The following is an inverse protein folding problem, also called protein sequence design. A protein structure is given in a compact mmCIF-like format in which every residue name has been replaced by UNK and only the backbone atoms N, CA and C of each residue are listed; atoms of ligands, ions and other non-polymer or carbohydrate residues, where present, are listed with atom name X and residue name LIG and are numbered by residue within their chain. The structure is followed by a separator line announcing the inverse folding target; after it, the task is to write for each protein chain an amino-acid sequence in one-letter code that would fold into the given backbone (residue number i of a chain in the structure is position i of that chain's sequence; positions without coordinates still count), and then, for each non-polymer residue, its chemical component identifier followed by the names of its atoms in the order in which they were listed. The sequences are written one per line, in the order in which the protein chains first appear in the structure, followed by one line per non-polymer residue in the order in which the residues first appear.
data_IF_977001981605
#
_entry.id   IF_977001981605
#
_cell.length_a   1.000
_cell.length_b   1.000
_cell.length_c   1.000
_cell.angle_alpha   90.00
_cell.angle_beta   90.00
_cell.angle_gamma   90.00
#
_symmetry.space_group_name_H-M   'P 1'
#
loop_
_entity.id
_entity.type
_entity.pdbx_description
1 polymer ?
#
# COMPACT_ATOMS: atom_id res chain seq x y z
N UNK A 1 -15.76 -1.13 2.00
CA UNK A 1 -14.92 -1.48 3.19
C UNK A 1 -14.37 -0.61 3.63
N UNK A 2 -14.24 -0.92 5.34
CA UNK A 2 -13.83 0.38 5.96
C UNK A 2 -12.25 0.00 6.26
N UNK A 3 -11.58 1.47 5.62
CA UNK A 3 -10.11 1.55 5.60
C UNK A 3 -9.74 0.66 6.89
N UNK A 4 -10.13 1.02 8.29
CA UNK A 4 -9.84 0.65 9.53
C UNK A 4 -9.45 -1.20 9.45
N UNK A 5 -10.20 -1.75 8.61
CA UNK A 5 -10.14 -3.09 8.38
C UNK A 5 -8.52 -3.66 7.76
N UNK A 6 -7.64 -2.89 7.28
CA UNK A 6 -6.26 -2.87 6.27
C UNK A 6 -5.51 -3.24 8.24
N UNK A 7 -5.42 -1.75 8.93
CA UNK A 7 -4.72 -2.43 9.95
C UNK A 7 -4.42 -3.36 11.38
N UNK A 8 -5.64 -4.60 10.87
CA UNK A 8 -5.78 -6.09 10.82
C UNK A 8 -4.70 -7.10 10.17
N UNK A 9 -4.75 -6.43 9.13
CA UNK A 9 -3.57 -7.63 8.13
C UNK A 9 -2.21 -6.71 8.10
N UNK A 10 -1.76 -5.71 9.31
CA UNK A 10 -0.50 -5.31 9.31
C UNK A 10 0.30 -6.25 9.18
N UNK A 11 0.71 -7.35 9.87
CA UNK A 11 2.04 -8.20 9.69
C UNK A 11 1.67 -9.22 8.58
N UNK A 12 0.11 -9.35 8.27
CA UNK A 12 -0.06 -9.96 6.55
C UNK A 12 1.07 -8.80 5.49
N UNK A 13 1.03 -7.46 5.46
CA UNK A 13 1.36 -6.73 4.53
C UNK A 13 2.84 -6.90 4.89
N UNK A 14 3.19 -6.77 5.94
CA UNK A 14 4.43 -6.68 6.35
C UNK A 14 4.97 -7.97 5.37
N UNK A 15 4.89 -8.93 5.66
CA UNK A 15 5.00 -10.38 5.10
C UNK A 15 5.10 -10.22 3.72
N UNK A 16 3.90 -9.78 3.12
CA UNK A 16 3.74 -9.48 1.68
C UNK A 16 4.78 -8.88 1.06
N UNK A 17 4.98 -7.57 1.84
CA UNK A 17 6.25 -6.46 1.21
C UNK A 17 8.18 -6.70 1.72
N UNK A 18 7.55 -6.93 2.65
CA UNK A 18 9.06 -6.92 3.51
C UNK A 18 9.94 -8.12 3.60
N UNK A 19 9.00 -9.29 3.02
CA UNK A 19 9.75 -10.82 2.92
C UNK A 19 10.57 -10.70 1.76
N UNK A 20 11.48 -11.45 1.49
CA UNK A 20 12.37 -12.07 0.31
C UNK A 20 11.73 -11.89 -0.87
N UNK A 21 12.35 -12.45 -1.64
CA UNK A 21 11.35 -12.20 -3.17
C UNK A 21 10.67 -13.80 -3.81
N UNK A 22 9.95 -14.03 -2.56
CA UNK A 22 9.23 -15.85 -2.19
C UNK A 22 8.01 -15.30 -3.33
N UNK A 23 7.23 -16.42 -3.45
CA UNK A 23 6.11 -16.82 -3.82
C UNK A 23 4.57 -15.46 -3.66
N UNK A 24 4.86 -15.03 -1.92
CA UNK A 24 3.98 -14.30 -1.30
C UNK A 24 4.39 -12.78 -1.91
N UNK A 25 5.44 -12.53 -1.66
CA UNK A 25 5.92 -11.44 -2.73
C UNK A 25 5.57 -10.95 -4.11
N UNK A 26 5.70 -12.13 -4.95
CA UNK A 26 5.29 -12.08 -6.37
C UNK A 26 3.48 -11.86 -6.48
N UNK A 27 3.03 -12.28 -5.43
CA UNK A 27 1.47 -12.42 -5.59
C UNK A 27 1.04 -10.92 -5.13
N UNK A 28 1.94 -10.10 -4.15
CA UNK A 28 1.85 -8.78 -3.94
C UNK A 28 2.18 -7.88 -4.83
N UNK A 29 3.19 -7.81 -5.89
CA UNK A 29 3.79 -7.04 -6.41
C UNK A 29 2.80 -7.73 -8.05
N UNK A 30 1.74 -8.59 -8.31
CA UNK A 30 1.12 -8.70 -9.33
C UNK A 30 -0.35 -7.67 -8.98
N UNK A 31 -0.59 -7.60 -7.50
CA UNK A 31 -1.79 -6.62 -7.20
C UNK A 31 -1.28 -5.32 -7.52
N UNK A 32 -0.02 -5.26 -6.90
CA UNK A 32 0.62 -3.76 -7.51
C UNK A 32 0.90 -3.05 -8.85
N UNK A 33 0.99 -4.18 -9.55
CA UNK A 33 1.03 -3.90 -11.44
C UNK A 33 -0.32 -3.50 -11.66
N UNK A 34 -1.31 -2.96 -11.37
CA UNK A 34 -2.36 -2.88 -11.88
C UNK A 34 -2.26 -1.14 -11.94
N UNK A 35 -1.53 -0.48 -10.97
CA UNK A 35 -1.14 0.71 -11.33
C UNK A 35 0.30 0.94 -12.27
N UNK A 36 -0.41 2.10 -12.50
CA UNK A 36 1.23 2.40 -13.24
C UNK A 36 2.13 3.32 -12.67
N UNK A 37 3.75 3.67 -13.78
CA UNK A 37 4.30 4.36 -12.39
C UNK A 37 3.66 5.79 -12.15
N UNK A 38 2.88 6.24 -13.29
CA UNK A 38 2.43 7.55 -12.79
C UNK A 38 1.86 7.63 -11.32
N UNK A 39 0.58 6.63 -11.39
CA UNK A 39 -0.13 6.25 -10.10
C UNK A 39 0.52 6.18 -9.08
N UNK A 40 1.68 5.31 -8.73
CA UNK A 40 2.60 5.31 -7.89
C UNK A 40 3.81 6.58 -7.39
N UNK A 41 3.76 7.14 -8.06
CA UNK A 41 4.50 8.58 -8.18
C UNK A 41 3.61 9.69 -7.30
N UNK A 42 2.37 9.15 -8.05
CA UNK A 42 0.80 10.93 -7.64
C UNK A 42 0.53 10.36 -5.91
N UNK A 43 0.72 8.88 -5.82
CA UNK A 43 -0.03 8.83 -4.36
C UNK A 43 1.43 8.84 -3.70
N UNK A 44 2.40 8.36 -3.88
CA UNK A 44 3.76 8.70 -3.36
C UNK A 44 3.87 10.19 -2.94
N UNK A 45 3.62 11.06 -4.23
CA UNK A 45 3.87 12.61 -3.38
C UNK A 45 2.77 12.92 -2.42
N UNK A 46 1.45 12.46 -2.72
CA UNK A 46 0.57 12.68 -2.06
C UNK A 46 0.42 12.20 -0.43
N UNK A 47 1.16 10.87 -0.08
CA UNK A 47 1.49 10.61 0.64
C UNK A 47 2.54 11.27 1.98
N UNK A 48 3.56 11.65 1.33
CA UNK A 48 4.60 12.47 1.70
C UNK A 48 4.12 14.10 1.90
N UNK A 49 3.22 14.51 1.47
CA UNK A 49 2.79 16.21 1.42
C UNK A 49 1.67 15.83 2.16
N UNK A 50 1.28 15.07 3.38
CA UNK A 50 0.65 15.51 4.78
C UNK A 50 0.02 14.11 5.90
N UNK A 51 0.84 12.69 5.01
CA UNK A 51 0.95 11.96 6.04
C UNK A 51 2.43 10.93 6.45
N UNK A 52 2.61 10.74 5.85
CA UNK A 52 4.02 9.79 6.31
C UNK A 52 5.27 10.49 5.27
N UNK A 53 6.05 11.55 5.80
CA UNK A 53 7.35 11.56 5.31
C UNK A 53 8.75 10.74 5.44
N UNK A 54 9.00 9.83 4.01
CA UNK A 54 9.89 9.36 3.92
C UNK A 54 10.93 10.04 3.45
N UNK A 55 12.55 9.62 3.94
CA UNK A 55 13.93 9.67 3.55
C UNK A 55 13.89 9.56 2.09
N UNK A 56 14.14 8.36 1.35
CA UNK A 56 13.64 8.23 0.15
C UNK A 56 12.82 9.54 -0.81
N UNK A 57 13.34 9.65 -1.81
CA UNK A 57 12.66 10.59 -2.97
C UNK A 57 12.09 9.52 -3.77
N UNK A 58 11.93 7.66 -4.19
CA UNK A 58 11.53 7.04 -4.67
C UNK A 58 10.45 6.41 -4.13
N UNK A 59 9.39 6.08 -5.02
CA UNK A 59 8.51 4.79 -4.04
C UNK A 59 9.27 3.54 -3.75
N UNK A 60 10.32 2.74 -4.49
CA UNK A 60 11.07 1.75 -4.32
C UNK A 60 11.91 2.20 -3.19
N UNK A 61 12.99 3.24 -3.00
CA UNK A 61 13.26 3.69 -1.77
C UNK A 61 12.61 3.76 -0.60
N UNK A 62 11.52 4.26 -0.69
CA UNK A 62 11.13 4.90 0.47
C UNK A 62 10.16 2.82 1.37
N UNK A 63 9.98 2.15 0.21
CA UNK A 63 9.44 0.67 0.69
C UNK A 63 10.79 0.15 1.14
N UNK A 64 11.89 0.24 0.93
CA UNK A 64 13.08 -0.36 1.27
C UNK A 64 13.19 0.29 2.60
N UNK A 65 13.25 1.73 2.53
CA UNK A 65 13.47 2.29 4.27
C UNK A 65 12.33 1.84 4.94
N UNK A 66 11.10 1.62 4.47
CA UNK A 66 9.85 1.00 5.48
C UNK A 66 10.30 0.00 5.76
N UNK A 67 10.88 -0.92 5.02
CA UNK A 67 11.09 -2.37 5.61
C UNK A 67 12.14 -2.55 6.68
N UNK A 68 13.37 -1.56 6.87
CA UNK A 68 14.18 -0.86 7.69
C UNK A 68 13.64 -0.46 8.63
N UNK A 69 12.27 -0.04 9.03
CA UNK A 69 11.77 0.40 10.34
C UNK A 69 11.65 -0.90 11.34
N UNK A 70 11.54 -0.60 12.35
CA UNK A 70 11.23 -1.21 13.88
C UNK A 70 10.12 -0.60 14.40
N UNK A 71 9.37 -1.49 15.49
CA UNK A 71 8.66 -1.32 16.43
C UNK A 71 7.31 -0.57 16.13
N UNK A 72 7.54 0.71 16.73
CA UNK A 72 6.40 1.53 16.97
C UNK A 72 6.24 3.04 15.52
N UNK A 73 7.49 3.06 14.79
CA UNK A 73 7.85 3.58 13.93
C UNK A 73 7.54 2.96 12.97
N UNK A 74 7.67 1.64 12.64
CA UNK A 74 6.78 0.96 11.35
C UNK A 74 5.51 0.74 11.43
N UNK A 75 4.74 0.76 12.70
CA UNK A 75 3.33 0.62 12.50
C UNK A 75 2.72 2.03 12.18
N UNK A 76 3.42 3.33 12.82
CA UNK A 76 2.76 4.28 12.50
C UNK A 76 2.96 4.97 10.76
N UNK A 77 4.48 4.78 9.97
CA UNK A 77 4.92 4.11 9.09
C UNK A 77 3.87 3.87 8.04
N UNK A 78 3.07 2.99 8.11
CA UNK A 78 2.11 1.69 7.37
C UNK A 78 0.73 2.55 7.79
N UNK A 79 0.71 3.02 8.72
CA UNK A 79 -0.66 3.43 9.27
C UNK A 79 -1.08 4.69 8.19
N UNK A 80 0.04 5.99 8.54
CA UNK A 80 -0.34 7.02 7.83
C UNK A 80 -0.06 6.51 6.28
N UNK A 81 1.06 5.90 6.11
CA UNK A 81 0.84 5.70 4.05
C UNK A 81 -0.28 5.34 3.83
N UNK A 82 -0.83 4.32 4.75
CA UNK A 82 -2.41 3.90 4.02
C UNK A 82 -3.23 4.66 4.46
N UNK A 83 -3.45 5.63 5.32
CA UNK A 83 -4.51 6.66 5.47
C UNK A 83 -4.32 7.75 4.49
N UNK A 84 -2.94 7.90 3.78
CA UNK A 84 -2.24 8.81 2.48
C UNK A 84 -3.03 8.28 1.41
N UNK A 85 -2.82 7.04 1.14
CA UNK A 85 -3.45 5.91 -0.14
C UNK A 85 -4.86 5.99 -0.58
N UNK A 86 -5.65 6.18 0.92
CA UNK A 86 -7.30 5.81 1.09
C UNK A 86 -7.59 7.31 0.88
N UNK A 87 -6.77 8.44 1.19
CA UNK A 87 -7.11 10.21 0.91
C UNK A 87 -7.10 10.41 -0.38
N UNK A 88 -5.99 9.73 -0.94
CA UNK A 88 -5.47 10.44 -2.49
C UNK A 88 -6.73 9.35 -3.24
N UNK A 89 -6.97 7.97 -3.23
CA UNK A 89 -8.27 7.62 -3.59
C UNK A 89 -9.38 8.02 -3.57
N UNK A 90 -9.47 8.60 -2.53
CA UNK A 90 -11.31 9.46 -2.36
C UNK A 90 -11.04 10.66 -2.80
N UNK A 91 -10.17 11.55 -2.68
CA UNK A 91 -9.67 12.62 -3.55
C UNK A 91 -10.06 12.25 -5.55
N UNK A 92 -9.56 11.05 -5.84
CA UNK A 92 -9.31 10.69 -7.25
C UNK A 92 -10.46 10.37 -7.80
N UNK A 93 -11.46 9.44 -6.73
CA UNK A 93 -12.55 9.48 -6.80
C UNK A 93 -13.62 9.92 -7.07
N UNK A 94 -13.26 11.08 -6.27
CA UNK A 94 -14.54 12.25 -6.78
C UNK A 94 -15.11 13.24 -8.20
N UNK A 95 -13.35 12.62 -8.35
CA UNK A 95 -12.81 13.71 -9.82
C UNK A 95 -13.08 13.06 -10.68
N UNK A 96 -14.67 13.72 -11.72
CA UNK A 96 -14.45 13.02 -12.96
C UNK A 96 -13.52 12.55 -14.02
N UNK A 97 -12.06 13.93 -14.11
CA UNK A 97 -11.17 13.59 -15.03
C UNK A 97 -10.22 12.19 -14.60
N UNK A 98 -10.36 11.83 -13.42
CA UNK A 98 -9.47 10.62 -12.88
C UNK A 98 -10.03 9.52 -12.40
N UNK A 99 -11.07 9.11 -13.09
CA UNK A 99 -12.19 7.72 -13.44
C UNK A 99 -11.34 6.48 -13.62
N UNK A 100 -10.51 6.86 -14.52
CA UNK A 100 -9.24 5.66 -14.82
C UNK A 100 -8.07 5.76 -13.60
N UNK A 101 -7.61 6.58 -13.09
CA UNK A 101 -6.82 5.79 -11.91
C UNK A 101 -7.22 5.80 -10.61
N UNK A 102 -8.75 6.10 -11.03
CA UNK A 102 -9.43 5.60 -9.56
C UNK A 102 -9.93 4.26 -9.38
N UNK A 103 -10.04 4.08 -10.67
CA UNK A 103 -10.44 2.31 -11.33
C UNK A 103 -8.93 1.32 -11.09
N UNK A 104 -7.82 2.01 -11.38
CA UNK A 104 -6.60 1.42 -11.03
C UNK A 104 -6.57 1.05 -9.56
N UNK A 105 -6.72 2.17 -9.17
CA UNK A 105 -6.51 2.28 -7.48
C UNK A 105 -7.29 1.00 -6.52
N UNK A 106 -8.81 1.31 -6.95
CA UNK A 106 -9.38 0.07 -6.61
C UNK A 106 -9.43 -1.25 -7.01
N UNK A 107 -9.07 -1.72 -8.19
CA UNK A 107 -8.69 -3.07 -8.76
C UNK A 107 -7.56 -3.49 -7.76
N UNK A 108 -6.23 -2.44 -7.54
CA UNK A 108 -5.27 -2.75 -6.47
C UNK A 108 -5.55 -3.13 -5.29
N UNK A 109 -6.50 -2.66 -4.72
CA UNK A 109 -6.89 -2.49 -3.70
C UNK A 109 -7.53 -4.29 -3.45
N UNK A 110 -8.77 -4.44 -3.80
CA UNK A 110 -9.56 -5.29 -3.96
C UNK A 110 -8.90 -6.84 -4.91
N UNK A 111 -7.92 -6.91 -5.46
CA UNK A 111 -6.28 -7.77 -5.33
C UNK A 111 -5.61 -7.58 -3.85
N UNK A 112 -5.17 -6.83 -3.19
CA UNK A 112 -4.20 -7.05 -2.07
C UNK A 112 -5.69 -7.81 -0.89
N UNK A 113 -6.83 -7.24 -0.76
CA UNK A 113 -7.42 -7.70 0.35
C UNK A 113 -7.68 -9.07 0.73
N UNK A 114 -7.87 -9.59 -0.41
CA UNK A 114 -7.95 -11.47 -0.48
C UNK A 114 -6.88 -11.78 -0.31
N UNK A 115 -5.92 -11.30 -0.72
CA UNK A 115 -4.38 -12.03 -0.58
C UNK A 115 -4.37 -11.59 0.77
N UNK A 116 -3.94 -10.90 1.63
CA UNK A 116 -4.14 -10.50 3.10
C UNK A 116 -4.51 -11.10 3.34
N UNK A 117 -6.22 -11.81 3.51
CA UNK A 117 -6.86 -12.52 3.88
C UNK A 117 -6.92 -13.87 4.27
N UNK A 118 -5.80 -14.26 2.53
CA UNK A 118 -5.75 -15.74 2.29
C UNK A 118 -4.09 -15.88 3.43
N UNK A 119 -3.23 -14.82 4.01
CA UNK A 119 -1.94 -15.06 3.77
C UNK A 119 -2.75 -15.20 5.51
N UNK A 120 -3.51 -14.59 6.08
CA UNK A 120 -4.15 -14.20 7.62
C UNK A 120 -4.74 -15.88 7.41
N UNK A 121 -5.30 -16.50 6.89
CA UNK A 121 -6.57 -18.21 7.02
C UNK A 121 -5.15 -19.24 7.05
N UNK A 122 -3.97 -18.54 6.33
CA UNK A 122 -2.72 -19.37 5.90
C UNK A 122 -1.87 -19.61 7.27
N UNK A 123 -1.91 -18.48 8.42
CA UNK A 123 -1.18 -18.71 9.74
C UNK A 123 0.01 -17.84 9.18
N UNK A 124 0.57 -17.45 7.93
CA UNK A 124 2.04 -16.76 7.51
C UNK A 124 1.87 -15.51 8.24
N UNK A 125 0.83 -15.04 8.86
CA UNK A 125 0.39 -13.79 9.45
C UNK A 125 -0.95 -14.06 10.23
#
# INVERSE_FOLDING_TARGET
MDPKSLQVYYDCYMHATCGADGPDHQKQNHCISNLTGQDLQDIFKDVENGFFMYNANTEPGAVHEFCGFEGQKKKTAFTETLDGLLNYKNMICNSPSDEDQCTRIKRTLDCQFPLLEEFHAQGKC
#
